data_IF_268039295855
#
_entry.id   IF_268039295855
#
_cell.length_a   1.000
_cell.length_b   1.000
_cell.length_c   1.000
_cell.angle_alpha   90.00
_cell.angle_beta   90.00
_cell.angle_gamma   90.00
#
_symmetry.space_group_name_H-M   'P 1'
#
loop_
_entity.id
_entity.type
_entity.pdbx_description
1 polymer ?
2 branched ?
3 branched ?
4 non-polymer ?
5 water ?
#
# COMPACT_ATOMS: atom_id res chain seq x y z
N UNK A 14 5.38 -16.67 0.97
CA UNK A 14 4.72 -16.86 2.25
C UNK A 14 3.22 -17.09 2.07
N UNK A 15 2.64 -16.50 1.03
CA UNK A 15 1.22 -16.72 0.79
C UNK A 15 1.02 -18.07 0.11
N UNK A 16 -0.18 -18.60 0.29
CA UNK A 16 -0.58 -19.87 -0.29
C UNK A 16 -1.48 -19.55 -1.46
N UNK A 17 -1.10 -20.00 -2.65
CA UNK A 17 -1.92 -19.87 -3.84
C UNK A 17 -2.38 -21.25 -4.24
N UNK A 18 -3.69 -21.43 -4.39
CA UNK A 18 -4.26 -22.69 -4.82
C UNK A 18 -5.06 -22.41 -6.08
N UNK A 19 -4.62 -22.97 -7.19
CA UNK A 19 -5.32 -22.84 -8.47
C UNK A 19 -6.26 -24.00 -8.71
N UNK A 20 -7.53 -23.69 -8.95
CA UNK A 20 -8.47 -24.65 -9.49
C UNK A 20 -9.04 -24.11 -10.79
N UNK A 21 -9.76 -24.99 -11.50
CA UNK A 21 -10.32 -24.61 -12.80
C UNK A 21 -11.19 -23.37 -12.67
N UNK A 22 -12.06 -23.33 -11.67
CA UNK A 22 -13.05 -22.26 -11.55
C UNK A 22 -12.72 -21.25 -10.46
N UNK A 23 -11.57 -21.37 -9.79
CA UNK A 23 -11.33 -20.61 -8.57
C UNK A 23 -9.83 -20.57 -8.29
N UNK A 24 -9.35 -19.40 -7.85
CA UNK A 24 -8.00 -19.26 -7.34
C UNK A 24 -8.08 -18.74 -5.92
N UNK A 25 -7.42 -19.44 -5.00
CA UNK A 25 -7.43 -19.08 -3.58
C UNK A 25 -6.09 -18.49 -3.19
N UNK A 26 -6.13 -17.30 -2.60
CA UNK A 26 -4.96 -16.65 -2.03
C UNK A 26 -5.14 -16.60 -0.53
N UNK A 27 -4.15 -17.08 0.22
CA UNK A 27 -4.19 -17.04 1.67
C UNK A 27 -2.93 -16.36 2.17
N UNK A 28 -3.09 -15.19 2.81
CA UNK A 28 -1.96 -14.39 3.26
C UNK A 28 -1.79 -14.49 4.78
N UNK A 29 -0.58 -14.70 5.28
CA UNK A 29 -0.36 -14.60 6.72
C UNK A 29 -0.32 -13.15 7.16
N UNK A 30 -0.69 -12.92 8.42
CA UNK A 30 -0.56 -11.59 9.02
C UNK A 30 0.69 -11.58 9.89
N UNK A 31 1.83 -11.36 9.23
CA UNK A 31 3.12 -11.39 9.90
C UNK A 31 3.34 -10.13 10.74
N UNK A 32 2.89 -8.98 10.25
CA UNK A 32 3.12 -7.71 10.92
C UNK A 32 1.84 -6.96 11.21
N UNK A 33 0.68 -7.60 11.01
CA UNK A 33 -0.61 -7.00 11.32
C UNK A 33 -1.43 -7.98 12.16
N UNK A 34 -2.49 -7.44 12.75
CA UNK A 34 -3.50 -8.22 13.45
C UNK A 34 -4.88 -7.72 13.04
N UNK A 35 -5.06 -7.52 11.74
CA UNK A 35 -6.33 -7.00 11.24
C UNK A 35 -7.43 -8.03 11.48
N UNK A 36 -8.59 -7.54 11.89
CA UNK A 36 -9.77 -8.34 12.22
C UNK A 36 -9.68 -8.95 13.61
N UNK A 37 -8.71 -8.54 14.43
CA UNK A 37 -8.65 -8.98 15.82
C UNK A 37 -9.97 -8.63 16.53
N UNK A 38 -10.13 -9.15 17.75
CA UNK A 38 -11.40 -9.02 18.47
C UNK A 38 -11.72 -7.58 18.80
N UNK A 39 -10.72 -6.76 19.09
CA UNK A 39 -10.97 -5.36 19.43
C UNK A 39 -11.29 -4.51 18.22
N UNK A 40 -11.49 -5.12 17.06
CA UNK A 40 -11.83 -4.39 15.84
C UNK A 40 -13.11 -4.96 15.25
N UNK A 41 -13.85 -4.08 14.57
CA UNK A 41 -15.03 -4.47 13.81
C UNK A 41 -14.69 -4.22 12.35
N UNK A 42 -14.79 -5.25 11.52
CA UNK A 42 -14.39 -5.14 10.12
C UNK A 42 -15.62 -5.39 9.26
N UNK A 43 -15.70 -4.65 8.16
CA UNK A 43 -16.80 -4.78 7.21
C UNK A 43 -16.21 -4.88 5.81
N UNK A 44 -17.06 -5.25 4.85
CA UNK A 44 -16.63 -5.26 3.46
C UNK A 44 -16.24 -3.87 2.99
N UNK A 45 -16.69 -2.84 3.68
CA UNK A 45 -16.30 -1.49 3.32
C UNK A 45 -14.81 -1.30 3.58
N UNK A 46 -14.17 -0.48 2.75
CA UNK A 46 -12.74 -0.27 2.89
C UNK A 46 -11.86 -1.31 2.23
N UNK A 47 -12.44 -2.35 1.65
CA UNK A 47 -11.68 -3.36 0.93
C UNK A 47 -11.78 -3.11 -0.57
N UNK A 48 -10.66 -3.27 -1.26
CA UNK A 48 -10.60 -3.13 -2.70
C UNK A 48 -9.84 -4.31 -3.29
N UNK A 49 -10.35 -4.84 -4.40
CA UNK A 49 -9.72 -5.94 -5.12
C UNK A 49 -9.28 -5.42 -6.48
N UNK A 50 -8.00 -5.57 -6.78
CA UNK A 50 -7.43 -5.17 -8.06
C UNK A 50 -6.83 -6.41 -8.74
N UNK A 51 -7.17 -6.63 -10.00
CA UNK A 51 -6.63 -7.75 -10.76
C UNK A 51 -6.10 -7.23 -12.09
N UNK A 52 -4.82 -7.47 -12.35
CA UNK A 52 -4.14 -7.02 -13.54
C UNK A 52 -3.03 -6.05 -13.21
N UNK A 53 -2.36 -5.59 -14.27
CA UNK A 53 -1.21 -4.70 -14.11
C UNK A 53 -1.49 -3.33 -14.71
N UNK A 54 -1.04 -2.30 -13.99
CA UNK A 54 -1.11 -0.94 -14.50
C UNK A 54 -2.51 -0.60 -14.92
N UNK A 55 -2.62 0.00 -16.12
CA UNK A 55 -3.92 0.40 -16.63
C UNK A 55 -4.78 -0.80 -17.06
N UNK A 56 -4.23 -2.01 -17.14
CA UNK A 56 -5.08 -3.17 -17.33
C UNK A 56 -5.65 -3.70 -16.03
N UNK A 57 -5.34 -3.08 -14.90
CA UNK A 57 -5.85 -3.58 -13.63
C UNK A 57 -7.31 -3.17 -13.50
N UNK A 58 -8.16 -4.13 -13.16
CA UNK A 58 -9.58 -3.88 -12.97
C UNK A 58 -9.85 -3.80 -11.48
N UNK A 59 -10.48 -2.70 -11.05
CA UNK A 59 -10.57 -2.36 -9.64
C UNK A 59 -12.03 -2.47 -9.21
N UNK A 60 -12.27 -3.23 -8.15
CA UNK A 60 -13.60 -3.46 -7.65
C UNK A 60 -13.60 -3.21 -6.15
N UNK A 61 -14.57 -2.47 -5.63
CA UNK A 61 -14.85 -2.56 -4.20
C UNK A 61 -15.28 -3.98 -3.87
N UNK A 62 -14.96 -4.42 -2.66
CA UNK A 62 -15.28 -5.79 -2.28
C UNK A 62 -16.77 -6.07 -2.44
N UNK A 63 -17.61 -5.08 -2.16
CA UNK A 63 -19.05 -5.28 -2.29
C UNK A 63 -19.40 -5.78 -3.68
N UNK A 64 -18.90 -5.10 -4.72
CA UNK A 64 -19.15 -5.53 -6.10
C UNK A 64 -18.47 -6.86 -6.41
N UNK A 65 -17.25 -7.06 -5.91
CA UNK A 65 -16.53 -8.31 -6.19
C UNK A 65 -17.28 -9.50 -5.61
N UNK A 66 -17.88 -9.34 -4.44
CA UNK A 66 -18.67 -10.43 -3.86
C UNK A 66 -19.83 -10.78 -4.79
N UNK A 67 -20.46 -9.77 -5.39
CA UNK A 67 -21.55 -10.06 -6.32
C UNK A 67 -21.06 -10.96 -7.44
N UNK A 68 -19.83 -10.75 -7.89
CA UNK A 68 -19.24 -11.47 -9.02
C UNK A 68 -18.72 -12.86 -8.67
N UNK A 69 -18.75 -13.24 -7.39
CA UNK A 69 -18.29 -14.55 -6.96
C UNK A 69 -16.98 -14.56 -6.19
N UNK A 70 -16.37 -13.40 -5.95
CA UNK A 70 -15.26 -13.35 -5.01
C UNK A 70 -15.76 -13.66 -3.61
N UNK A 71 -14.84 -14.10 -2.75
CA UNK A 71 -15.17 -14.35 -1.36
C UNK A 71 -13.95 -14.02 -0.50
N UNK A 72 -14.15 -13.22 0.55
CA UNK A 72 -13.09 -12.82 1.47
C UNK A 72 -13.38 -13.38 2.85
N UNK A 73 -12.41 -14.07 3.44
CA UNK A 73 -12.54 -14.59 4.81
C UNK A 73 -11.28 -14.25 5.59
N UNK A 74 -11.44 -13.66 6.77
CA UNK A 74 -10.30 -13.13 7.52
C UNK A 74 -10.45 -13.42 9.02
N UNK A 75 -9.29 -13.60 9.68
CA UNK A 75 -9.16 -13.43 11.11
C UNK A 75 -7.79 -12.80 11.35
N UNK A 76 -7.45 -12.60 12.63
CA UNK A 76 -6.23 -11.89 12.99
C UNK A 76 -4.97 -12.53 12.43
N UNK A 77 -5.01 -13.81 12.09
CA UNK A 77 -3.83 -14.52 11.65
C UNK A 77 -3.74 -14.71 10.14
N UNK A 78 -4.86 -14.61 9.41
CA UNK A 78 -4.82 -14.97 8.00
C UNK A 78 -5.89 -14.20 7.24
N UNK A 79 -5.59 -13.93 5.97
CA UNK A 79 -6.52 -13.27 5.06
C UNK A 79 -6.62 -14.15 3.81
N UNK A 80 -7.83 -14.62 3.50
CA UNK A 80 -8.04 -15.51 2.36
C UNK A 80 -9.02 -14.87 1.40
N UNK A 81 -8.63 -14.79 0.13
CA UNK A 81 -9.48 -14.27 -0.94
C UNK A 81 -9.65 -15.35 -2.00
N UNK A 82 -10.90 -15.67 -2.32
CA UNK A 82 -11.25 -16.56 -3.42
C UNK A 82 -11.60 -15.73 -4.65
N UNK A 83 -10.90 -15.96 -5.75
CA UNK A 83 -11.05 -15.19 -6.97
C UNK A 83 -11.64 -16.12 -8.04
N UNK A 84 -12.80 -15.81 -8.61
CA UNK A 84 -13.29 -16.65 -9.71
C UNK A 84 -12.34 -16.59 -10.91
N UNK A 85 -12.18 -17.73 -11.58
CA UNK A 85 -11.29 -17.80 -12.73
C UNK A 85 -11.79 -16.96 -13.90
N UNK A 86 -13.04 -16.50 -13.86
CA UNK A 86 -13.60 -15.62 -14.87
C UNK A 86 -13.51 -14.14 -14.47
N UNK A 87 -12.68 -13.84 -13.47
CA UNK A 87 -12.52 -12.47 -13.02
C UNK A 87 -11.92 -11.59 -14.11
N UNK A 88 -12.45 -10.38 -14.22
CA UNK A 88 -11.90 -9.39 -15.13
C UNK A 88 -10.48 -9.02 -14.69
N UNK A 89 -9.56 -8.98 -15.65
CA UNK A 89 -8.17 -8.68 -15.38
C UNK A 89 -7.24 -9.88 -15.46
N UNK A 90 -7.78 -11.10 -15.38
CA UNK A 90 -6.96 -12.29 -15.56
C UNK A 90 -6.46 -12.34 -16.99
N UNK A 91 -5.21 -12.77 -17.17
CA UNK A 91 -4.61 -12.87 -18.49
C UNK A 91 -4.61 -14.34 -18.89
N UNK A 92 -5.13 -14.62 -20.09
CA UNK A 92 -5.40 -15.97 -20.53
C UNK A 92 -4.46 -16.35 -21.66
N UNK A 93 -3.88 -17.55 -21.58
CA UNK A 93 -2.94 -18.03 -22.60
C UNK A 93 -3.37 -19.42 -23.06
N UNK A 94 -3.82 -19.51 -24.32
CA UNK A 94 -4.27 -20.75 -24.91
C UNK A 94 -3.43 -21.03 -26.15
N UNK A 95 -2.84 -22.23 -26.21
CA UNK A 95 -2.06 -22.61 -27.39
C UNK A 95 -1.91 -24.13 -27.40
N UNK A 96 -2.17 -24.75 -28.56
CA UNK A 96 -1.97 -26.19 -28.75
C UNK A 96 -2.74 -27.01 -27.71
N UNK A 97 -4.00 -26.64 -27.50
CA UNK A 97 -4.89 -27.34 -26.58
C UNK A 97 -4.39 -27.29 -25.14
N UNK A 98 -3.47 -26.38 -24.84
CA UNK A 98 -2.96 -26.17 -23.50
C UNK A 98 -3.37 -24.79 -23.00
N UNK A 99 -3.70 -24.69 -21.71
CA UNK A 99 -4.33 -23.50 -21.15
C UNK A 99 -3.61 -23.12 -19.86
N UNK A 100 -3.15 -21.88 -19.80
CA UNK A 100 -2.49 -21.33 -18.63
C UNK A 100 -3.00 -19.91 -18.45
N UNK A 101 -3.15 -19.46 -17.21
CA UNK A 101 -3.61 -18.09 -16.99
C UNK A 101 -2.93 -17.53 -15.75
N UNK A 102 -2.83 -16.20 -15.70
CA UNK A 102 -2.15 -15.50 -14.63
C UNK A 102 -3.11 -14.51 -13.97
N UNK A 103 -2.91 -14.34 -12.67
CA UNK A 103 -3.80 -13.52 -11.84
C UNK A 103 -2.90 -12.62 -10.99
N UNK A 104 -2.82 -11.35 -11.34
CA UNK A 104 -2.01 -10.39 -10.59
C UNK A 104 -2.94 -9.68 -9.61
N UNK A 105 -2.87 -10.08 -8.34
CA UNK A 105 -3.80 -9.62 -7.32
C UNK A 105 -3.16 -8.54 -6.45
N UNK A 106 -3.91 -7.46 -6.23
CA UNK A 106 -3.65 -6.52 -5.15
C UNK A 106 -4.92 -6.45 -4.31
N UNK A 107 -4.81 -6.82 -3.04
CA UNK A 107 -5.93 -6.76 -2.10
C UNK A 107 -5.62 -5.70 -1.05
N UNK A 108 -6.47 -4.68 -0.98
CA UNK A 108 -6.26 -3.50 -0.12
C UNK A 108 -7.34 -3.43 0.94
N UNK A 109 -6.95 -3.21 2.20
CA UNK A 109 -7.84 -2.69 3.22
C UNK A 109 -7.37 -1.30 3.59
N UNK A 110 -8.30 -0.33 3.57
CA UNK A 110 -7.96 1.06 3.74
C UNK A 110 -8.83 1.71 4.80
N UNK A 111 -8.22 2.59 5.58
CA UNK A 111 -8.90 3.61 6.35
C UNK A 111 -8.48 4.96 5.77
N UNK A 112 -8.97 6.04 6.37
CA UNK A 112 -8.67 7.35 5.81
C UNK A 112 -7.17 7.61 5.76
N UNK A 113 -6.42 7.17 6.77
CA UNK A 113 -5.00 7.45 6.79
C UNK A 113 -4.04 6.27 6.84
N UNK A 114 -4.56 5.05 6.69
CA UNK A 114 -3.75 3.84 6.82
C UNK A 114 -4.29 2.77 5.88
N UNK A 115 -3.39 1.96 5.33
CA UNK A 115 -3.83 0.87 4.47
C UNK A 115 -2.87 -0.31 4.59
N UNK A 116 -3.38 -1.51 4.33
CA UNK A 116 -2.54 -2.69 4.18
C UNK A 116 -2.83 -3.33 2.83
N UNK A 117 -1.78 -3.71 2.10
CA UNK A 117 -1.90 -4.18 0.73
C UNK A 117 -1.27 -5.56 0.65
N UNK A 118 -2.06 -6.55 0.28
CA UNK A 118 -1.55 -7.89 0.04
C UNK A 118 -1.42 -8.10 -1.47
N UNK A 119 -0.23 -8.53 -1.92
CA UNK A 119 0.05 -8.70 -3.33
C UNK A 119 0.51 -10.12 -3.61
N UNK A 120 0.05 -10.66 -4.74
CA UNK A 120 0.48 -11.97 -5.18
C UNK A 120 0.14 -12.10 -6.66
N UNK A 121 1.02 -12.76 -7.40
CA UNK A 121 0.83 -12.96 -8.84
C UNK A 121 0.86 -14.46 -9.08
N UNK A 122 -0.29 -15.02 -9.38
CA UNK A 122 -0.43 -16.46 -9.52
C UNK A 122 -0.30 -16.85 -10.98
N UNK A 123 0.32 -18.00 -11.21
CA UNK A 123 0.33 -18.66 -12.52
C UNK A 123 -0.41 -19.97 -12.31
N UNK A 124 -1.52 -20.14 -13.01
CA UNK A 124 -2.36 -21.31 -12.88
C UNK A 124 -2.36 -22.10 -14.18
N UNK A 125 -2.10 -23.39 -14.08
CA UNK A 125 -2.13 -24.27 -15.25
C UNK A 125 -2.74 -25.61 -14.86
N UNK A 126 -3.93 -25.61 -14.25
CA UNK A 126 -4.56 -26.89 -13.92
C UNK A 126 -4.92 -27.69 -15.14
N UNK A 127 -5.26 -27.01 -16.24
CA UNK A 127 -5.64 -27.68 -17.48
C UNK A 127 -4.51 -27.62 -18.50
N UNK A 128 -3.27 -27.56 -18.05
CA UNK A 128 -2.12 -27.76 -18.92
C UNK A 128 -2.27 -29.10 -19.62
N UNK A 129 -1.95 -29.13 -20.91
CA UNK A 129 -2.04 -30.38 -21.66
C UNK A 129 -0.87 -31.29 -21.31
N UNK A 130 -1.18 -32.55 -21.01
CA UNK A 130 -0.20 -33.53 -20.57
C UNK A 130 -0.38 -34.79 -21.42
N UNK A 131 0.70 -35.19 -22.09
CA UNK A 131 0.72 -36.42 -22.88
C UNK A 131 1.84 -37.31 -22.36
N UNK A 132 1.63 -38.63 -22.47
CA UNK A 132 2.63 -39.58 -22.00
C UNK A 132 2.76 -40.71 -23.01
N UNK A 133 3.99 -41.22 -23.11
CA UNK A 133 4.24 -42.36 -23.96
C UNK A 133 5.12 -43.37 -23.22
N UNK A 134 5.71 -44.33 -23.95
CA UNK A 134 6.40 -45.43 -23.28
C UNK A 134 7.54 -44.94 -22.40
N UNK A 135 8.21 -43.86 -22.78
CA UNK A 135 9.45 -43.44 -22.13
C UNK A 135 9.36 -42.10 -21.41
N UNK A 136 8.36 -41.27 -21.71
CA UNK A 136 8.36 -39.89 -21.22
C UNK A 136 6.95 -39.41 -20.94
N UNK A 137 6.86 -38.46 -19.99
CA UNK A 137 5.74 -37.54 -19.88
C UNK A 137 6.14 -36.24 -20.56
N UNK A 138 5.20 -35.62 -21.26
CA UNK A 138 5.47 -34.37 -21.95
C UNK A 138 4.40 -33.34 -21.61
N UNK A 139 4.83 -32.20 -21.07
CA UNK A 139 3.98 -31.06 -20.81
C UNK A 139 4.12 -30.05 -21.95
N UNK A 140 3.00 -29.46 -22.36
CA UNK A 140 3.02 -28.34 -23.30
C UNK A 140 2.62 -27.08 -22.53
N UNK A 141 3.49 -26.08 -22.55
CA UNK A 141 3.30 -24.84 -21.81
C UNK A 141 3.05 -23.72 -22.82
N UNK A 142 1.89 -23.05 -22.77
CA UNK A 142 1.66 -21.95 -23.70
C UNK A 142 2.71 -20.86 -23.58
N UNK A 143 2.97 -20.18 -24.69
CA UNK A 143 3.88 -19.05 -24.70
C UNK A 143 3.30 -17.94 -23.82
N UNK A 144 4.14 -17.39 -22.94
CA UNK A 144 3.73 -16.28 -22.09
C UNK A 144 4.99 -15.65 -21.50
N UNK A 145 4.87 -14.51 -20.83
CA UNK A 145 6.07 -13.77 -20.39
C UNK A 145 7.04 -14.57 -19.53
N UNK A 146 6.68 -15.76 -19.08
CA UNK A 146 7.58 -16.54 -18.24
C UNK A 146 8.61 -17.32 -19.05
N UNK A 147 9.89 -17.19 -18.66
CA UNK A 147 10.97 -18.02 -19.18
C UNK A 147 11.28 -19.09 -18.14
N UNK A 148 11.09 -20.36 -18.50
CA UNK A 148 11.29 -21.44 -17.56
C UNK A 148 12.76 -21.50 -17.17
N UNK A 149 13.04 -21.38 -15.87
CA UNK A 149 14.41 -21.43 -15.38
C UNK A 149 14.68 -22.53 -14.37
N UNK A 150 13.65 -23.11 -13.75
CA UNK A 150 13.88 -24.16 -12.77
C UNK A 150 12.70 -25.12 -12.75
N UNK A 151 12.98 -26.36 -12.38
CA UNK A 151 11.97 -27.40 -12.16
C UNK A 151 12.27 -28.05 -10.83
N UNK A 152 11.29 -28.03 -9.92
CA UNK A 152 11.45 -28.55 -8.57
C UNK A 152 10.37 -29.61 -8.32
N UNK A 153 10.79 -30.88 -8.20
CA UNK A 153 9.87 -31.95 -7.83
C UNK A 153 9.59 -31.94 -6.34
N UNK A 154 10.65 -31.97 -5.55
CA UNK A 154 10.57 -31.87 -4.10
C UNK A 154 11.57 -30.92 -3.48
N UNK A 155 12.76 -31.51 -3.30
CA UNK A 155 13.78 -31.03 -2.37
C UNK A 155 14.51 -29.80 -2.86
N UNK A 156 14.89 -29.76 -4.14
CA UNK A 156 15.77 -28.71 -4.61
C UNK A 156 15.35 -28.29 -6.01
N UNK A 157 15.79 -27.10 -6.38
CA UNK A 157 15.39 -26.44 -7.62
C UNK A 157 16.44 -26.73 -8.69
N UNK A 158 16.11 -27.62 -9.63
CA UNK A 158 17.04 -28.00 -10.68
C UNK A 158 17.10 -26.89 -11.71
N UNK A 159 18.21 -26.17 -11.85
CA UNK A 159 18.27 -25.12 -12.89
C UNK A 159 18.42 -25.72 -14.27
N UNK A 160 18.33 -24.83 -15.27
CA UNK A 160 18.30 -25.27 -16.67
C UNK A 160 19.53 -26.10 -17.02
N UNK A 161 20.71 -25.69 -16.56
CA UNK A 161 21.94 -26.35 -16.96
C UNK A 161 22.05 -27.79 -16.47
N UNK A 162 21.12 -28.27 -15.63
CA UNK A 162 21.15 -29.63 -15.14
C UNK A 162 19.96 -30.46 -15.59
N UNK A 163 19.07 -29.91 -16.43
CA UNK A 163 17.87 -30.63 -16.80
C UNK A 163 18.19 -31.94 -17.50
N UNK A 164 18.98 -31.89 -18.58
CA UNK A 164 19.26 -33.09 -19.36
C UNK A 164 19.82 -34.20 -18.48
N UNK A 165 20.80 -33.85 -17.63
CA UNK A 165 21.41 -34.86 -16.76
C UNK A 165 20.40 -35.53 -15.86
N UNK A 166 19.38 -34.79 -15.41
CA UNK A 166 18.39 -35.31 -14.50
C UNK A 166 17.14 -35.84 -15.21
N UNK A 167 17.19 -36.03 -16.52
CA UNK A 167 16.08 -36.60 -17.24
C UNK A 167 15.06 -35.60 -17.76
N UNK A 168 15.38 -34.31 -17.76
CA UNK A 168 14.49 -33.25 -18.20
C UNK A 168 15.02 -32.71 -19.52
N UNK A 169 14.16 -32.68 -20.54
CA UNK A 169 14.55 -32.22 -21.87
C UNK A 169 13.53 -31.21 -22.38
N UNK A 170 14.02 -30.05 -22.80
CA UNK A 170 13.17 -29.01 -23.35
C UNK A 170 13.11 -29.09 -24.88
N UNK A 171 11.91 -28.88 -25.41
CA UNK A 171 11.66 -28.95 -26.85
C UNK A 171 10.64 -27.88 -27.21
N UNK A 172 10.87 -27.20 -28.33
CA UNK A 172 9.99 -26.10 -28.74
C UNK A 172 9.16 -26.51 -29.96
N UNK A 175 4.09 -24.49 -28.11
CA UNK A 175 5.00 -23.41 -27.80
C UNK A 175 6.22 -23.88 -27.02
N UNK A 176 5.97 -24.57 -25.91
CA UNK A 176 7.04 -25.13 -25.08
C UNK A 176 6.66 -26.55 -24.68
N UNK A 177 7.46 -27.52 -25.09
CA UNK A 177 7.31 -28.91 -24.66
C UNK A 177 8.40 -29.25 -23.66
N UNK A 178 7.98 -29.75 -22.50
CA UNK A 178 8.90 -30.17 -21.45
C UNK A 178 8.74 -31.67 -21.25
N UNK A 179 9.82 -32.42 -21.46
CA UNK A 179 9.77 -33.87 -21.37
C UNK A 179 10.43 -34.34 -20.08
N UNK A 180 9.84 -35.36 -19.46
CA UNK A 180 10.37 -35.97 -18.25
C UNK A 180 10.48 -37.47 -18.50
N UNK A 181 11.67 -38.02 -18.33
CA UNK A 181 11.82 -39.48 -18.39
C UNK A 181 10.95 -40.11 -17.32
N UNK A 182 10.34 -41.26 -17.66
CA UNK A 182 9.41 -41.90 -16.75
C UNK A 182 10.04 -42.25 -15.40
N UNK A 183 11.36 -42.36 -15.34
CA UNK A 183 12.00 -42.69 -14.07
C UNK A 183 11.75 -41.62 -13.01
N UNK A 184 11.46 -40.39 -13.42
CA UNK A 184 11.17 -39.30 -12.49
C UNK A 184 9.75 -39.33 -11.94
N UNK A 185 8.86 -40.13 -12.52
CA UNK A 185 7.44 -40.12 -12.21
C UNK A 185 7.13 -41.06 -11.05
N UNK A 186 6.10 -40.68 -10.28
CA UNK A 186 5.52 -41.59 -9.31
C UNK A 186 4.38 -42.38 -9.94
N UNK A 187 4.09 -43.53 -9.35
CA UNK A 187 2.97 -44.36 -9.75
C UNK A 187 2.06 -44.59 -8.55
N UNK A 188 0.76 -44.71 -8.82
CA UNK A 188 -0.17 -45.06 -7.76
C UNK A 188 -1.43 -45.66 -8.37
N UNK A 189 -2.07 -46.61 -7.69
CA UNK A 189 -3.47 -46.93 -7.99
C UNK A 189 -4.38 -45.85 -7.39
N UNK A 190 -5.53 -45.67 -8.02
CA UNK A 190 -6.52 -44.69 -7.59
C UNK A 190 -7.89 -45.20 -7.99
N UNK A 191 -8.93 -44.76 -7.28
CA UNK A 191 -10.27 -45.12 -7.74
C UNK A 191 -10.52 -44.61 -9.15
N UNK A 192 -9.75 -43.61 -9.58
CA UNK A 192 -9.81 -43.16 -10.96
C UNK A 192 -9.09 -44.13 -11.88
N UNK A 193 -7.87 -44.51 -11.51
CA UNK A 193 -7.08 -45.48 -12.26
C UNK A 193 -6.88 -46.75 -11.43
N UNK A 194 -7.82 -47.68 -11.45
CA UNK A 194 -7.75 -48.83 -10.53
C UNK A 194 -6.52 -49.71 -10.70
N UNK A 195 -5.78 -49.60 -11.80
CA UNK A 195 -4.60 -50.45 -11.97
C UNK A 195 -3.39 -49.66 -11.51
N UNK A 196 -2.96 -48.68 -12.31
CA UNK A 196 -2.05 -47.66 -11.82
C UNK A 196 -1.95 -46.56 -12.88
N UNK A 197 -1.36 -45.43 -12.49
CA UNK A 197 -1.04 -44.36 -13.44
C UNK A 197 0.25 -43.69 -13.00
N UNK A 198 1.01 -43.19 -13.99
CA UNK A 198 2.13 -42.32 -13.71
C UNK A 198 1.61 -40.92 -13.43
N UNK A 199 2.32 -40.18 -12.58
CA UNK A 199 1.87 -38.85 -12.18
C UNK A 199 2.99 -38.13 -11.45
N UNK A 200 2.77 -36.84 -11.21
CA UNK A 200 3.60 -36.03 -10.33
C UNK A 200 2.69 -35.20 -9.42
N UNK A 201 3.16 -34.96 -8.21
CA UNK A 201 2.41 -34.20 -7.21
C UNK A 201 3.21 -32.95 -6.84
N UNK A 202 2.54 -31.80 -6.86
CA UNK A 202 3.16 -30.54 -6.44
C UNK A 202 4.49 -30.30 -7.17
N UNK A 203 4.47 -30.48 -8.49
CA UNK A 203 5.59 -30.09 -9.33
C UNK A 203 5.63 -28.58 -9.46
N UNK A 204 6.76 -27.97 -9.09
CA UNK A 204 6.90 -26.52 -9.17
C UNK A 204 7.76 -26.14 -10.37
N UNK A 205 7.19 -25.29 -11.23
CA UNK A 205 7.90 -24.69 -12.35
C UNK A 205 8.14 -23.22 -12.03
N UNK A 206 9.39 -22.78 -12.09
CA UNK A 206 9.75 -21.41 -11.74
C UNK A 206 10.20 -20.67 -12.98
N UNK A 207 9.67 -19.47 -13.17
CA UNK A 207 9.92 -18.68 -14.37
C UNK A 207 10.57 -17.35 -14.01
N UNK A 208 11.46 -16.88 -14.88
CA UNK A 208 11.91 -15.49 -14.85
C UNK A 208 10.84 -14.68 -15.55
N UNK A 209 10.04 -13.97 -14.77
CA UNK A 209 8.81 -13.33 -15.25
C UNK A 209 8.94 -11.83 -15.06
N UNK A 210 9.12 -11.10 -16.15
CA UNK A 210 9.20 -9.64 -16.13
C UNK A 210 10.14 -9.16 -15.02
N UNK A 211 11.36 -9.67 -15.04
CA UNK A 211 12.35 -9.24 -14.07
C UNK A 211 12.17 -9.80 -12.68
N UNK A 212 11.24 -10.74 -12.49
CA UNK A 212 11.00 -11.34 -11.18
C UNK A 212 10.89 -12.84 -11.32
N UNK A 213 10.86 -13.51 -10.17
CA UNK A 213 10.66 -14.95 -10.10
C UNK A 213 9.19 -15.25 -9.78
N UNK A 214 8.56 -16.08 -10.59
CA UNK A 214 7.20 -16.51 -10.36
C UNK A 214 7.07 -17.99 -10.68
N UNK A 215 6.36 -18.71 -9.82
CA UNK A 215 6.21 -20.15 -9.94
C UNK A 215 4.75 -20.55 -10.15
N UNK A 216 4.56 -21.73 -10.73
CA UNK A 216 3.29 -22.43 -10.71
C UNK A 216 3.52 -23.81 -10.11
N UNK A 217 2.51 -24.33 -9.43
CA UNK A 217 2.53 -25.68 -8.87
C UNK A 217 1.42 -26.46 -9.54
N UNK A 218 1.75 -27.65 -10.06
CA UNK A 218 0.83 -28.43 -10.88
C UNK A 218 0.97 -29.92 -10.54
N UNK A 219 -0.08 -30.68 -10.87
CA UNK A 219 -0.19 -32.10 -10.56
C UNK A 219 -0.43 -32.88 -11.84
N UNK A 220 0.54 -32.92 -12.75
CA UNK A 220 0.29 -33.53 -14.06
C UNK A 220 0.13 -35.05 -13.95
N UNK A 221 -0.82 -35.58 -14.73
CA UNK A 221 -1.14 -37.00 -14.71
C UNK A 221 -1.19 -37.58 -16.11
N UNK A 222 -0.63 -38.77 -16.28
CA UNK A 222 -0.84 -39.58 -17.48
C UNK A 222 -2.22 -40.25 -17.42
N UNK A 223 -2.72 -40.59 -18.60
CA UNK A 223 -3.91 -41.43 -18.69
C UNK A 223 -3.67 -42.71 -17.91
N UNK A 224 -4.75 -43.39 -17.52
CA UNK A 224 -4.58 -44.60 -16.74
C UNK A 224 -3.98 -45.73 -17.57
N UNK A 225 -3.11 -46.51 -16.93
CA UNK A 225 -2.61 -47.74 -17.54
C UNK A 225 -3.73 -48.76 -17.66
N UNK A 226 -3.56 -49.68 -18.60
CA UNK A 226 -4.58 -50.68 -18.90
C UNK A 226 -4.07 -52.07 -18.50
N UNK A 227 -4.76 -52.78 -17.62
CA UNK A 227 -4.34 -54.15 -17.28
C UNK A 227 -4.77 -55.13 -18.35
N UNK A 228 -4.16 -56.32 -18.30
CA UNK A 228 -4.50 -57.41 -19.21
C UNK A 228 -5.65 -58.22 -18.66
N UNK A 229 -6.48 -58.76 -19.55
CA UNK A 229 -7.59 -59.60 -19.15
C UNK A 229 -7.10 -60.87 -18.45
N UNK A 230 -7.82 -61.24 -17.38
CA UNK A 230 -7.63 -62.51 -16.70
C UNK A 230 -8.81 -63.41 -17.04
N UNK A 231 -8.51 -64.65 -17.44
CA UNK A 231 -9.58 -65.61 -17.70
C UNK A 231 -10.14 -66.12 -16.37
N UNK A 232 -11.41 -66.52 -16.39
CA UNK A 232 -12.12 -66.88 -15.17
C UNK A 232 -12.86 -68.20 -15.37
N UNK A 233 -13.57 -68.62 -14.32
CA UNK A 233 -14.18 -69.94 -14.26
C UNK A 233 -15.03 -70.21 -15.50
N UNK A 234 -14.98 -71.46 -15.96
CA UNK A 234 -15.74 -71.89 -17.12
C UNK A 234 -16.40 -73.25 -16.87
N UNK B 12 -12.58 12.57 13.25
CA UNK B 12 -12.33 12.53 11.81
C UNK B 12 -10.84 12.27 11.53
N UNK B 13 -9.98 12.79 12.41
CA UNK B 13 -8.53 12.66 12.27
C UNK B 13 -8.03 11.77 13.39
N UNK B 14 -7.16 10.82 13.04
CA UNK B 14 -6.57 9.92 14.02
C UNK B 14 -5.09 10.15 14.26
N UNK B 15 -4.33 10.58 13.26
CA UNK B 15 -2.93 10.88 13.47
C UNK B 15 -2.76 12.28 14.07
N UNK B 16 -1.64 12.47 14.78
CA UNK B 16 -1.30 13.77 15.35
C UNK B 16 -0.15 14.36 14.53
N UNK B 17 -0.41 15.53 13.96
CA UNK B 17 0.57 16.27 13.18
C UNK B 17 0.95 17.51 13.98
N UNK B 18 2.25 17.70 14.20
CA UNK B 18 2.76 18.85 14.93
C UNK B 18 3.81 19.54 14.09
N UNK B 19 3.58 20.82 13.75
CA UNK B 19 4.57 21.60 13.05
C UNK B 19 5.48 22.22 14.10
N UNK B 20 6.77 21.99 13.95
CA UNK B 20 7.78 22.49 14.86
C UNK B 20 8.75 23.38 14.08
N UNK B 21 9.71 23.97 14.81
CA UNK B 21 10.62 24.94 14.19
C UNK B 21 11.27 24.38 12.93
N UNK B 22 11.97 23.25 13.07
CA UNK B 22 12.75 22.66 12.00
C UNK B 22 12.18 21.33 11.52
N UNK B 23 10.98 20.97 11.96
CA UNK B 23 10.57 19.57 11.94
C UNK B 23 9.06 19.47 11.92
N UNK B 24 8.53 18.48 11.21
CA UNK B 24 7.12 18.13 11.27
C UNK B 24 7.01 16.70 11.77
N UNK B 25 6.21 16.50 12.82
CA UNK B 25 6.06 15.21 13.46
C UNK B 25 4.72 14.61 13.07
N UNK B 26 4.75 13.40 12.52
CA UNK B 26 3.54 12.63 12.23
C UNK B 26 3.50 11.42 13.14
N UNK B 27 2.40 11.24 13.87
CA UNK B 27 2.22 10.10 14.76
C UNK B 27 0.94 9.36 14.37
N UNK B 28 1.09 8.11 13.97
CA UNK B 28 -0.03 7.28 13.55
C UNK B 28 -0.31 6.22 14.61
N UNK B 29 -1.57 6.00 14.98
CA UNK B 29 -1.87 4.87 15.87
C UNK B 29 -1.77 3.58 15.08
N UNK B 30 -1.47 2.51 15.79
CA UNK B 30 -1.37 1.18 15.17
C UNK B 30 -2.74 0.55 15.26
N UNK B 31 -3.59 0.85 14.27
CA UNK B 31 -4.96 0.34 14.31
C UNK B 31 -5.01 -1.15 14.04
N UNK B 32 -4.28 -1.61 13.00
CA UNK B 32 -4.23 -3.03 12.66
C UNK B 32 -2.81 -3.53 12.49
N UNK B 33 -1.81 -2.69 12.66
CA UNK B 33 -0.44 -3.14 12.48
C UNK B 33 0.13 -3.56 13.83
N UNK B 34 1.17 -4.38 13.76
CA UNK B 34 1.87 -4.89 14.94
C UNK B 34 3.36 -4.70 14.78
N UNK B 35 3.75 -3.53 14.26
CA UNK B 35 5.14 -3.22 14.01
C UNK B 35 5.87 -2.90 15.31
N UNK B 36 7.15 -3.26 15.34
CA UNK B 36 8.01 -3.03 16.50
C UNK B 36 9.21 -2.18 16.07
N UNK B 37 9.83 -1.52 17.05
CA UNK B 37 11.00 -0.70 16.77
C UNK B 37 12.11 -1.51 16.11
N UNK B 38 12.16 -2.82 16.39
CA UNK B 38 13.20 -3.68 15.83
C UNK B 38 13.05 -3.83 14.32
N UNK B 39 11.82 -3.79 13.81
CA UNK B 39 11.52 -4.04 12.40
C UNK B 39 11.95 -2.90 11.48
N UNK B 40 13.23 -2.56 11.49
CA UNK B 40 13.79 -1.57 10.59
C UNK B 40 15.29 -1.87 10.47
N UNK B 41 15.86 -1.55 9.31
CA UNK B 41 17.29 -1.77 9.10
C UNK B 41 17.62 -3.26 9.19
N UNK B 42 16.61 -4.09 8.93
CA UNK B 42 16.68 -5.55 9.05
C UNK B 42 16.36 -6.17 7.70
N UNK B 43 16.98 -7.32 7.45
CA UNK B 43 16.77 -8.05 6.21
C UNK B 43 15.28 -8.35 6.00
N UNK B 44 14.93 -8.56 4.73
CA UNK B 44 13.62 -8.98 4.23
C UNK B 44 12.51 -7.96 4.49
N UNK B 45 12.83 -6.77 5.00
CA UNK B 45 11.82 -5.74 5.27
C UNK B 45 12.46 -4.36 5.11
N UNK B 46 11.66 -3.38 4.70
CA UNK B 46 12.18 -2.05 4.45
C UNK B 46 11.14 -0.96 4.60
N UNK B 47 11.58 0.21 5.06
CA UNK B 47 10.76 1.41 5.16
C UNK B 47 11.10 2.38 4.04
N UNK B 48 10.08 3.03 3.49
CA UNK B 48 10.25 4.05 2.45
C UNK B 48 9.43 5.28 2.84
N UNK B 49 10.01 6.46 2.66
CA UNK B 49 9.37 7.73 2.94
C UNK B 49 9.18 8.48 1.61
N UNK B 50 7.93 8.82 1.30
CA UNK B 50 7.58 9.58 0.10
C UNK B 50 6.94 10.89 0.54
N UNK B 51 7.37 11.99 -0.06
CA UNK B 51 6.83 13.30 0.25
C UNK B 51 6.50 13.99 -1.07
N UNK B 52 5.25 14.38 -1.23
CA UNK B 52 4.80 15.05 -2.43
C UNK B 52 3.83 14.18 -3.22
N UNK B 53 3.40 14.73 -4.35
CA UNK B 53 2.42 14.07 -5.21
C UNK B 53 2.99 13.85 -6.61
N UNK B 54 2.69 12.69 -7.19
CA UNK B 54 3.04 12.44 -8.58
C UNK B 54 4.52 12.63 -8.88
N UNK B 55 4.81 13.32 -9.98
CA UNK B 55 6.20 13.54 -10.37
C UNK B 55 6.91 14.53 -9.48
N UNK B 56 6.19 15.28 -8.64
CA UNK B 56 6.81 16.09 -7.62
C UNK B 56 7.05 15.31 -6.34
N UNK B 57 6.72 14.02 -6.32
CA UNK B 57 6.94 13.21 -5.13
C UNK B 57 8.39 12.76 -5.06
N UNK B 58 9.01 12.97 -3.90
CA UNK B 58 10.39 12.58 -3.66
C UNK B 58 10.42 11.35 -2.78
N UNK B 59 11.16 10.32 -3.21
CA UNK B 59 11.14 9.00 -2.61
C UNK B 59 12.49 8.72 -1.97
N UNK B 60 12.49 8.29 -0.71
CA UNK B 60 13.71 7.97 0.01
C UNK B 60 13.59 6.62 0.71
N UNK B 61 14.59 5.74 0.57
CA UNK B 61 14.72 4.65 1.55
C UNK B 61 14.97 5.22 2.93
N UNK B 62 14.49 4.52 3.95
CA UNK B 62 14.63 5.05 5.31
C UNK B 62 16.09 5.34 5.65
N UNK B 63 17.02 4.48 5.21
CA UNK B 63 18.43 4.72 5.55
C UNK B 63 18.87 6.11 5.12
N UNK B 64 18.60 6.47 3.87
CA UNK B 64 18.98 7.81 3.41
C UNK B 64 18.21 8.89 4.16
N UNK B 65 16.93 8.63 4.46
CA UNK B 65 16.14 9.62 5.18
C UNK B 65 16.72 9.88 6.56
N UNK B 66 17.18 8.83 7.24
CA UNK B 66 17.80 9.00 8.55
C UNK B 66 19.04 9.88 8.42
N UNK B 67 19.85 9.64 7.40
CA UNK B 67 21.02 10.48 7.16
C UNK B 67 20.61 11.94 7.01
N UNK B 68 19.44 12.19 6.39
CA UNK B 68 18.99 13.56 6.15
C UNK B 68 18.40 14.21 7.38
N UNK B 69 18.21 13.47 8.47
CA UNK B 69 17.64 14.03 9.69
C UNK B 69 16.22 13.59 10.00
N UNK B 70 15.63 12.70 9.19
CA UNK B 70 14.39 12.05 9.59
C UNK B 70 14.66 11.11 10.75
N UNK B 71 13.62 10.84 11.53
CA UNK B 71 13.71 9.85 12.59
C UNK B 71 12.39 9.09 12.69
N UNK B 72 12.49 7.77 12.74
CA UNK B 72 11.33 6.89 12.85
C UNK B 72 11.36 6.23 14.23
N UNK B 73 10.24 6.32 14.95
CA UNK B 73 10.10 5.75 16.27
C UNK B 73 8.83 4.91 16.31
N UNK B 74 8.94 3.70 16.84
CA UNK B 74 7.83 2.76 16.86
C UNK B 74 7.70 2.21 18.27
N UNK B 75 6.47 2.12 18.75
CA UNK B 75 6.16 1.37 19.94
C UNK B 75 4.79 0.72 19.72
N UNK B 76 4.36 -0.09 20.68
CA UNK B 76 3.17 -0.89 20.48
C UNK B 76 1.95 -0.06 20.12
N UNK B 77 1.94 1.23 20.47
CA UNK B 77 0.74 2.04 20.29
C UNK B 77 0.76 2.88 19.02
N UNK B 78 1.92 3.27 18.51
CA UNK B 78 1.95 4.26 17.45
C UNK B 78 3.27 4.21 16.70
N UNK B 79 3.24 4.79 15.50
CA UNK B 79 4.40 4.93 14.63
C UNK B 79 4.58 6.42 14.40
N UNK B 80 5.76 6.94 14.71
CA UNK B 80 6.03 8.37 14.62
C UNK B 80 7.19 8.64 13.67
N UNK B 81 6.99 9.56 12.73
CA UNK B 81 8.05 9.98 11.81
C UNK B 81 8.29 11.47 11.99
N UNK B 82 9.53 11.85 12.30
CA UNK B 82 9.95 13.24 12.37
C UNK B 82 10.57 13.64 11.04
N UNK B 83 10.02 14.67 10.40
CA UNK B 83 10.37 15.06 9.04
C UNK B 83 11.07 16.41 9.09
N UNK B 84 12.31 16.54 8.60
CA UNK B 84 12.92 17.88 8.54
C UNK B 84 12.17 18.79 7.58
N UNK B 85 12.06 20.06 7.96
CA UNK B 85 11.31 21.02 7.17
C UNK B 85 11.95 21.34 5.83
N UNK B 86 13.21 20.99 5.62
CA UNK B 86 13.84 21.14 4.30
C UNK B 86 13.88 19.82 3.52
N UNK B 87 13.05 18.86 3.90
CA UNK B 87 12.98 17.63 3.10
C UNK B 87 12.46 17.95 1.71
N UNK B 88 13.08 17.34 0.70
CA UNK B 88 12.60 17.49 -0.67
C UNK B 88 11.21 16.90 -0.81
N UNK B 89 10.36 17.61 -1.53
CA UNK B 89 8.97 17.23 -1.70
C UNK B 89 8.00 18.12 -0.96
N UNK B 90 8.47 18.84 0.05
CA UNK B 90 7.61 19.82 0.71
C UNK B 90 7.30 20.93 -0.29
N UNK B 91 6.07 21.40 -0.29
CA UNK B 91 5.64 22.45 -1.20
C UNK B 91 5.57 23.76 -0.41
N UNK B 92 6.25 24.78 -0.92
CA UNK B 92 6.49 26.02 -0.20
C UNK B 92 5.73 27.15 -0.88
N UNK B 93 5.04 27.96 -0.08
CA UNK B 93 4.21 29.05 -0.59
C UNK B 93 4.63 30.31 0.11
N UNK B 94 5.26 31.23 -0.62
CA UNK B 94 5.71 32.51 -0.09
C UNK B 94 5.05 33.60 -0.91
N UNK B 95 4.43 34.55 -0.21
CA UNK B 95 3.75 35.67 -0.85
C UNK B 95 3.77 36.83 0.12
N UNK B 96 4.26 37.98 -0.34
CA UNK B 96 4.24 39.21 0.44
C UNK B 96 4.85 38.95 1.82
N UNK B 97 5.98 38.25 1.83
CA UNK B 97 6.72 37.95 3.05
C UNK B 97 5.94 37.05 4.01
N UNK B 98 4.91 36.38 3.53
CA UNK B 98 4.17 35.42 4.34
C UNK B 98 4.43 34.01 3.80
N UNK B 99 4.61 33.06 4.71
CA UNK B 99 5.18 31.77 4.37
C UNK B 99 4.40 30.63 5.01
N UNK B 100 3.96 29.71 4.16
CA UNK B 100 3.21 28.52 4.52
C UNK B 100 3.73 27.37 3.68
N UNK B 101 3.75 26.16 4.23
CA UNK B 101 4.19 25.01 3.45
C UNK B 101 3.36 23.79 3.82
N UNK B 102 3.30 22.85 2.87
CA UNK B 102 2.50 21.63 2.99
C UNK B 102 3.37 20.41 2.80
N UNK B 103 3.02 19.34 3.51
CA UNK B 103 3.82 18.12 3.57
C UNK B 103 2.87 16.94 3.33
N UNK B 104 2.95 16.36 2.14
CA UNK B 104 2.14 15.20 1.76
C UNK B 104 2.98 13.95 1.97
N UNK B 105 2.75 13.26 3.09
CA UNK B 105 3.58 12.14 3.51
C UNK B 105 2.91 10.82 3.19
N UNK B 106 3.68 9.90 2.61
CA UNK B 106 3.33 8.49 2.56
C UNK B 106 4.50 7.72 3.18
N UNK B 107 4.23 7.00 4.26
CA UNK B 107 5.25 6.20 4.95
C UNK B 107 4.89 4.74 4.74
N UNK B 108 5.78 4.00 4.09
CA UNK B 108 5.51 2.62 3.69
C UNK B 108 6.44 1.66 4.41
N UNK B 109 5.87 0.59 4.96
CA UNK B 109 6.61 -0.58 5.38
C UNK B 109 6.30 -1.72 4.44
N UNK B 110 7.34 -2.34 3.88
CA UNK B 110 7.15 -3.37 2.86
C UNK B 110 7.87 -4.63 3.28
N UNK B 111 7.18 -5.76 3.18
CA UNK B 111 7.76 -7.08 3.21
C UNK B 111 7.31 -7.84 1.97
N UNK B 112 7.74 -9.09 1.86
CA UNK B 112 7.40 -9.88 0.68
C UNK B 112 5.88 -10.02 0.57
N UNK B 113 5.33 -9.49 -0.51
CA UNK B 113 3.90 -9.61 -0.76
C UNK B 113 3.00 -8.75 0.09
N UNK B 114 3.54 -7.83 0.90
CA UNK B 114 2.68 -7.03 1.77
C UNK B 114 3.27 -5.64 1.94
N UNK B 115 2.37 -4.66 2.07
CA UNK B 115 2.77 -3.29 2.36
C UNK B 115 1.81 -2.72 3.39
N UNK B 116 2.33 -1.91 4.29
CA UNK B 116 1.53 -1.12 5.21
C UNK B 116 1.92 0.33 4.99
N UNK B 117 0.91 1.18 4.78
CA UNK B 117 1.14 2.54 4.34
C UNK B 117 0.39 3.50 5.26
N UNK B 118 1.12 4.41 5.89
CA UNK B 118 0.56 5.50 6.67
C UNK B 118 0.61 6.78 5.84
N UNK B 119 -0.53 7.47 5.74
CA UNK B 119 -0.66 8.66 4.90
C UNK B 119 -1.18 9.84 5.71
N UNK B 120 -0.64 11.04 5.45
CA UNK B 120 -1.10 12.24 6.12
C UNK B 120 -0.58 13.46 5.37
N UNK B 121 -1.39 14.52 5.35
CA UNK B 121 -1.04 15.75 4.64
C UNK B 121 -1.13 16.94 5.59
N UNK B 122 0.02 17.51 5.95
CA UNK B 122 0.15 18.56 6.95
C UNK B 122 0.20 19.95 6.33
N UNK B 123 -0.34 20.94 7.04
CA UNK B 123 -0.20 22.36 6.71
C UNK B 123 0.51 23.03 7.88
N UNK B 124 1.67 23.62 7.61
CA UNK B 124 2.46 24.33 8.60
C UNK B 124 2.55 25.78 8.17
N UNK B 125 2.25 26.69 9.08
CA UNK B 125 2.32 28.10 8.74
C UNK B 125 2.88 28.92 9.88
N UNK B 126 4.06 28.57 10.40
CA UNK B 126 4.63 29.35 11.50
C UNK B 126 5.02 30.76 11.12
N UNK B 127 5.42 31.01 9.88
CA UNK B 127 5.90 32.32 9.44
C UNK B 127 4.86 33.12 8.65
N UNK B 128 3.57 32.92 8.93
CA UNK B 128 2.56 33.83 8.39
C UNK B 128 2.90 35.26 8.76
N UNK B 129 2.73 36.18 7.82
CA UNK B 129 2.95 37.57 8.11
C UNK B 129 1.78 38.08 8.93
N UNK B 130 2.09 38.77 10.02
CA UNK B 130 1.09 39.26 10.94
C UNK B 130 1.34 40.75 11.12
N UNK B 131 0.35 41.57 10.76
CA UNK B 131 0.42 43.00 10.94
C UNK B 131 -0.69 43.45 11.87
N UNK B 132 -0.41 44.47 12.66
CA UNK B 132 -1.35 44.95 13.66
C UNK B 132 -1.37 46.47 13.71
N UNK B 133 -2.57 47.01 13.80
CA UNK B 133 -2.77 48.45 13.97
C UNK B 133 -3.73 48.65 15.14
N UNK B 134 -4.20 49.89 15.33
CA UNK B 134 -4.95 50.21 16.55
C UNK B 134 -6.13 49.29 16.76
N UNK B 135 -6.77 48.82 15.68
CA UNK B 135 -8.06 48.17 15.79
C UNK B 135 -8.07 46.69 15.41
N UNK B 136 -7.07 46.19 14.69
CA UNK B 136 -7.16 44.84 14.16
C UNK B 136 -5.79 44.19 14.11
N UNK B 137 -5.79 42.86 14.19
CA UNK B 137 -4.69 42.02 13.74
C UNK B 137 -5.04 41.50 12.36
N UNK B 138 -4.03 41.46 11.47
CA UNK B 138 -4.24 40.99 10.11
C UNK B 138 -3.24 39.90 9.78
N UNK B 139 -3.73 38.72 9.44
CA UNK B 139 -2.91 37.64 8.92
C UNK B 139 -3.00 37.63 7.40
N UNK B 140 -1.87 37.42 6.75
CA UNK B 140 -1.83 37.20 5.31
C UNK B 140 -1.52 35.74 5.09
N UNK B 141 -2.39 35.06 4.36
CA UNK B 141 -2.25 33.64 4.06
C UNK B 141 -1.89 33.53 2.58
N UNK B 142 -0.74 32.98 2.23
CA UNK B 142 -0.40 32.85 0.80
C UNK B 142 -1.45 32.06 0.06
N UNK B 143 -1.62 32.39 -1.21
CA UNK B 143 -2.49 31.59 -2.07
C UNK B 143 -1.94 30.18 -2.18
N UNK B 144 -2.81 29.20 -1.97
CA UNK B 144 -2.44 27.81 -2.10
C UNK B 144 -3.73 27.00 -2.24
N UNK B 145 -3.62 25.70 -2.56
CA UNK B 145 -4.84 24.93 -2.84
C UNK B 145 -5.87 24.91 -1.73
N UNK B 146 -5.54 25.39 -0.53
CA UNK B 146 -6.49 25.37 0.57
C UNK B 146 -7.44 26.55 0.52
N UNK B 147 -8.74 26.26 0.62
CA UNK B 147 -9.76 27.30 0.80
C UNK B 147 -10.20 27.32 2.26
N UNK B 148 -10.01 28.46 2.91
CA UNK B 148 -10.35 28.59 4.32
C UNK B 148 -11.85 28.48 4.52
N UNK B 149 -12.26 27.54 5.38
CA UNK B 149 -13.68 27.36 5.66
C UNK B 149 -14.06 27.53 7.13
N UNK B 150 -13.11 27.45 8.06
CA UNK B 150 -13.45 27.60 9.47
C UNK B 150 -12.28 28.22 10.23
N UNK B 151 -12.62 28.94 11.30
CA UNK B 151 -11.65 29.51 12.22
C UNK B 151 -12.08 29.13 13.64
N UNK B 152 -11.19 28.47 14.38
CA UNK B 152 -11.49 27.97 15.72
C UNK B 152 -10.50 28.55 16.71
N UNK B 153 -10.99 29.41 17.60
CA UNK B 153 -10.21 29.95 18.70
C UNK B 153 -10.00 28.96 19.85
N UNK B 154 -10.77 27.88 19.90
CA UNK B 154 -10.69 26.96 21.02
C UNK B 154 -12.02 26.29 21.24
N UNK B 155 -13.05 27.10 21.47
CA UNK B 155 -14.34 26.59 21.93
C UNK B 155 -15.09 25.87 20.81
N UNK B 156 -15.17 26.49 19.64
CA UNK B 156 -15.97 25.94 18.54
C UNK B 156 -15.42 26.40 17.20
N UNK B 157 -15.86 25.72 16.14
CA UNK B 157 -15.37 25.94 14.77
C UNK B 157 -16.33 26.90 14.08
N UNK B 158 -15.90 28.16 13.93
CA UNK B 158 -16.73 29.22 13.36
C UNK B 158 -16.72 29.14 11.84
N UNK B 159 -17.85 28.84 11.18
CA UNK B 159 -17.86 28.80 9.72
C UNK B 159 -17.84 30.20 9.13
N UNK B 160 -17.66 30.24 7.80
CA UNK B 160 -17.47 31.51 7.11
C UNK B 160 -18.63 32.46 7.34
N UNK B 161 -19.86 31.95 7.26
CA UNK B 161 -21.03 32.82 7.34
C UNK B 161 -21.20 33.45 8.72
N UNK B 162 -20.38 33.08 9.70
CA UNK B 162 -20.47 33.66 11.04
C UNK B 162 -19.22 34.44 11.44
N UNK B 163 -18.24 34.58 10.54
CA UNK B 163 -16.99 35.24 10.91
C UNK B 163 -17.22 36.68 11.34
N UNK B 164 -17.90 37.46 10.50
CA UNK B 164 -18.07 38.89 10.76
C UNK B 164 -18.66 39.14 12.14
N UNK B 165 -19.72 38.42 12.48
CA UNK B 165 -20.37 38.62 13.78
C UNK B 165 -19.41 38.35 14.93
N UNK B 166 -18.48 37.41 14.75
CA UNK B 166 -17.53 37.07 15.80
C UNK B 166 -16.22 37.83 15.68
N UNK B 167 -16.20 38.91 14.90
CA UNK B 167 -15.04 39.78 14.81
C UNK B 167 -14.00 39.38 13.78
N UNK B 168 -14.33 38.47 12.87
CA UNK B 168 -13.40 37.98 11.84
C UNK B 168 -13.87 38.50 10.49
N UNK B 169 -12.98 39.16 9.77
CA UNK B 169 -13.31 39.73 8.46
C UNK B 169 -12.29 39.28 7.43
N UNK B 170 -12.78 38.70 6.34
CA UNK B 170 -11.93 38.25 5.26
C UNK B 170 -11.86 39.31 4.17
N UNK B 171 -10.69 39.41 3.55
CA UNK B 171 -10.46 40.36 2.47
C UNK B 171 -9.64 39.66 1.40
N UNK B 172 -10.09 39.76 0.15
CA UNK B 172 -9.45 39.09 -0.97
C UNK B 172 -8.82 40.06 -1.96
N UNK B 173 -8.81 41.37 -1.68
CA UNK B 173 -8.26 42.36 -2.59
C UNK B 173 -6.95 41.86 -3.18
N UNK B 174 -6.12 41.23 -2.34
CA UNK B 174 -4.91 40.57 -2.79
C UNK B 174 -4.67 39.36 -1.90
N UNK B 175 -4.46 38.21 -2.52
CA UNK B 175 -4.28 36.99 -1.75
C UNK B 175 -5.43 36.78 -0.80
N UNK B 176 -5.11 36.46 0.45
CA UNK B 176 -6.11 36.30 1.51
C UNK B 176 -5.62 37.00 2.76
N UNK B 177 -6.32 38.04 3.18
CA UNK B 177 -6.03 38.72 4.43
C UNK B 177 -7.16 38.43 5.41
N UNK B 178 -6.81 37.95 6.60
CA UNK B 178 -7.77 37.59 7.62
C UNK B 178 -7.61 38.55 8.79
N UNK B 179 -8.67 39.30 9.09
CA UNK B 179 -8.63 40.34 10.11
C UNK B 179 -9.35 39.88 11.38
N UNK B 180 -8.79 40.27 12.53
CA UNK B 180 -9.35 39.95 13.84
C UNK B 180 -9.48 41.24 14.64
N UNK B 181 -10.67 41.49 15.18
CA UNK B 181 -10.86 42.63 16.07
C UNK B 181 -9.84 42.55 17.21
N UNK B 182 -9.35 43.72 17.64
CA UNK B 182 -8.41 43.73 18.75
C UNK B 182 -9.03 43.13 20.00
N UNK B 183 -10.37 43.18 20.10
CA UNK B 183 -11.06 42.63 21.27
C UNK B 183 -10.84 41.14 21.40
N UNK B 184 -10.57 40.45 20.29
CA UNK B 184 -10.32 39.01 20.32
C UNK B 184 -8.91 38.67 20.76
N UNK B 185 -8.01 39.64 20.79
CA UNK B 185 -6.60 39.36 21.02
C UNK B 185 -6.30 39.33 22.51
N UNK B 186 -5.38 38.45 22.88
CA UNK B 186 -4.80 38.43 24.21
C UNK B 186 -3.56 39.31 24.24
N UNK B 187 -3.19 39.69 25.46
CA UNK B 187 -1.97 40.46 25.67
C UNK B 187 -1.03 39.63 26.53
N UNK B 188 0.26 39.83 26.29
CA UNK B 188 1.29 39.19 27.07
C UNK B 188 2.45 40.17 27.14
N UNK B 189 3.19 40.20 28.24
CA UNK B 189 4.41 41.00 28.26
C UNK B 189 5.47 40.38 27.37
N UNK B 190 6.32 41.25 26.82
CA UNK B 190 7.38 40.81 25.94
C UNK B 190 8.58 41.73 26.09
N UNK B 191 9.76 41.12 26.10
CA UNK B 191 11.02 41.83 26.02
C UNK B 191 11.56 41.88 24.59
N UNK B 192 11.02 41.02 23.71
CA UNK B 192 11.38 41.03 22.30
C UNK B 192 10.78 42.22 21.56
N UNK B 193 9.47 42.44 21.71
CA UNK B 193 8.79 43.62 21.21
C UNK B 193 8.36 44.42 22.43
N UNK B 194 9.26 45.21 23.01
CA UNK B 194 8.99 45.80 24.33
C UNK B 194 7.74 46.68 24.30
N UNK B 195 6.94 46.64 25.38
CA UNK B 195 7.03 45.72 26.52
C UNK B 195 5.83 44.78 26.59
N UNK B 196 5.08 44.71 25.48
CA UNK B 196 3.99 43.76 25.37
C UNK B 196 3.62 43.61 23.91
N UNK B 197 2.91 42.52 23.61
CA UNK B 197 2.38 42.33 22.26
C UNK B 197 1.08 41.54 22.32
N UNK B 198 0.19 41.86 21.39
CA UNK B 198 -1.05 41.12 21.20
C UNK B 198 -0.77 39.83 20.43
N UNK B 199 -1.60 38.82 20.70
CA UNK B 199 -1.38 37.52 20.08
C UNK B 199 -2.62 36.67 20.24
N UNK B 200 -2.59 35.52 19.58
CA UNK B 200 -3.61 34.50 19.72
C UNK B 200 -2.92 33.16 20.00
N UNK B 201 -3.59 32.32 20.75
CA UNK B 201 -3.02 31.04 21.15
C UNK B 201 -3.84 29.91 20.54
N UNK B 202 -3.15 28.94 19.94
CA UNK B 202 -3.77 27.74 19.39
C UNK B 202 -4.94 28.08 18.48
N UNK B 203 -4.73 29.05 17.59
CA UNK B 203 -5.72 29.36 16.57
C UNK B 203 -5.70 28.25 15.51
N UNK B 204 -6.84 27.60 15.30
CA UNK B 204 -6.95 26.55 14.31
C UNK B 204 -7.65 27.09 13.08
N UNK B 205 -7.00 27.01 11.93
CA UNK B 205 -7.59 27.34 10.65
C UNK B 205 -7.83 26.07 9.87
N UNK B 206 -9.06 25.90 9.38
CA UNK B 206 -9.46 24.70 8.64
C UNK B 206 -9.74 25.06 7.20
N UNK B 207 -9.17 24.28 6.27
CA UNK B 207 -9.24 24.55 4.84
C UNK B 207 -9.91 23.38 4.14
N UNK B 208 -10.66 23.68 3.08
CA UNK B 208 -11.05 22.68 2.10
C UNK B 208 -9.86 22.52 1.17
N UNK B 209 -9.10 21.44 1.37
CA UNK B 209 -7.81 21.24 0.72
C UNK B 209 -7.87 19.95 -0.09
N UNK B 210 -7.88 20.09 -1.42
CA UNK B 210 -7.89 18.95 -2.34
C UNK B 210 -8.95 17.93 -1.93
N UNK B 211 -10.19 18.41 -1.81
CA UNK B 211 -11.32 17.54 -1.53
C UNK B 211 -11.46 17.06 -0.10
N UNK B 212 -10.66 17.55 0.84
CA UNK B 212 -10.77 17.13 2.23
C UNK B 212 -10.69 18.35 3.14
N UNK B 213 -10.96 18.11 4.42
CA UNK B 213 -10.80 19.12 5.46
C UNK B 213 -9.43 18.91 6.10
N UNK B 214 -8.63 19.97 6.13
CA UNK B 214 -7.32 19.93 6.74
C UNK B 214 -7.09 21.23 7.50
N UNK B 215 -6.52 21.10 8.68
CA UNK B 215 -6.33 22.23 9.58
C UNK B 215 -4.85 22.51 9.77
N UNK B 216 -4.57 23.76 10.15
CA UNK B 216 -3.29 24.15 10.70
C UNK B 216 -3.56 24.88 12.02
N UNK B 217 -2.62 24.74 12.94
CA UNK B 217 -2.70 25.40 14.25
C UNK B 217 -1.54 26.37 14.35
N UNK B 218 -1.84 27.61 14.75
CA UNK B 218 -0.84 28.67 14.75
C UNK B 218 -1.05 29.57 15.96
N UNK B 219 0.02 30.27 16.33
CA UNK B 219 0.06 31.17 17.47
C UNK B 219 0.51 32.54 16.98
N UNK B 220 -0.31 33.21 16.18
CA UNK B 220 0.14 34.47 15.58
C UNK B 220 0.24 35.56 16.63
N UNK B 221 1.27 36.39 16.48
CA UNK B 221 1.53 37.51 17.38
C UNK B 221 1.84 38.73 16.53
N UNK B 222 1.42 39.90 17.01
CA UNK B 222 1.82 41.13 16.35
C UNK B 222 3.34 41.26 16.40
N UNK B 223 3.91 41.87 15.38
CA UNK B 223 5.35 42.06 15.34
C UNK B 223 5.72 43.53 15.41
N UNK B 224 6.83 43.80 16.10
CA UNK B 224 7.44 45.13 16.09
C UNK B 224 8.30 45.25 14.83
N UNK B 225 8.48 46.47 14.34
CA UNK B 225 9.32 46.67 13.16
C UNK B 225 10.73 46.14 13.41
N UNK B 226 11.41 46.63 14.44
CA UNK B 226 12.72 46.10 14.79
C UNK B 226 12.64 45.45 16.16
N UNK B 227 12.73 44.12 16.27
CA UNK B 227 12.75 43.49 17.59
C UNK B 227 14.17 43.45 18.17
N UNK B 228 14.22 43.28 19.48
CA UNK B 228 15.50 43.14 20.16
C UNK B 228 15.86 41.67 20.23
N UNK B 229 17.15 41.38 20.09
CA UNK B 229 17.65 40.02 20.21
C UNK B 229 19.16 40.11 20.33
N UNK B 230 19.72 39.29 21.21
CA UNK B 230 21.16 39.22 21.38
C UNK B 230 21.71 37.94 20.75
#
# INVERSE_FOLDING_TARGET
ETGPAIQAETHEISEIVVCRRDLISFSFPQLFSRLADENQNVSEMGWIVKIGNGTRAHILPLKDAIVQGFNLLIDSQKVTLHVPANATGIVHYVQESSYLYTVQLELLFSTTGQKIVFSSHAICAPDLSVACNATHMTLTIPEFPGKLESVDFGQWSIPEDQWHANGIDKEATNGLRLNFRKSLLKTKPSEKCPFYQFYLSSLKLTFYFQGNMLSTVIDPECHCESPVSLEHHHHHH
ETGPAIQAETHEISEIVVCRRDLISFSFPQLFSRLADENQNVSEMGWIVKIGNGTRAHILPLKDAIVQGFNLLIDSQKVTLHVPANATGIVHYVQESSYLYTVQLELLFSTTGQKIVFSSHAICAPDLSVACNATHMTLTIPEFPGKLESVDFGQWSIPEDQWHANGIDKEATNGLRLNFRKSLLKTKPSEKCPFYQFYLSSLKLTFYFQGNMLSTVIDPECHCESPVSLEHHHHHH
#
